data_IF_855954975429
#
_entry.id   IF_855954975429
#
_cell.length_a   1.000
_cell.length_b   1.000
_cell.length_c   1.000
_cell.angle_alpha   90.00
_cell.angle_beta   90.00
_cell.angle_gamma   90.00
#
_symmetry.space_group_name_H-M   'P 1'
#
loop_
_entity.id
_entity.type
_entity.pdbx_description
1 polymer ?
#
# COMPACT_ATOMS: atom_id res chain seq x y z
N UNK A 1 -53.50 22.14 -50.96
CA UNK A 1 -52.73 23.21 -49.85
C UNK A 1 -52.01 22.15 -49.08
N UNK A 2 -51.10 21.90 -48.75
CA UNK A 2 -50.25 20.55 -47.87
C UNK A 2 -49.23 22.24 -46.63
N UNK A 3 -50.32 21.74 -45.62
CA UNK A 3 -49.85 22.56 -44.28
C UNK A 3 -49.14 21.55 -43.27
N UNK A 4 -47.87 21.59 -43.11
CA UNK A 4 -47.16 20.37 -42.39
C UNK A 4 -47.24 20.55 -40.58
N UNK A 5 -47.49 19.74 -40.43
CA UNK A 5 -47.32 19.53 -38.63
C UNK A 5 -46.04 19.71 -38.56
N UNK A 6 -45.55 20.21 -37.55
CA UNK A 6 -43.76 20.41 -37.23
C UNK A 6 -44.09 19.42 -35.80
N UNK A 7 -43.63 18.30 -35.57
CA UNK A 7 -43.33 17.55 -34.65
C UNK A 7 -42.17 18.16 -33.86
N UNK A 8 -42.69 18.73 -32.92
CA UNK A 8 -42.03 18.90 -31.95
C UNK A 8 -41.58 17.81 -30.83
N UNK A 9 -40.68 17.26 -30.91
CA UNK A 9 -40.43 16.51 -29.36
C UNK A 9 -39.60 16.78 -28.58
N UNK A 10 -41.04 16.28 -27.37
CA UNK A 10 -40.52 17.38 -26.17
C UNK A 10 -39.42 17.13 -25.78
N UNK A 11 -38.69 18.16 -24.50
CA UNK A 11 -37.03 17.99 -24.42
C UNK A 11 -36.92 17.38 -23.30
N UNK A 12 -36.99 16.01 -22.66
CA UNK A 12 -36.88 15.04 -21.69
C UNK A 12 -35.82 14.45 -22.45
N UNK A 13 -35.59 14.08 -23.93
CA UNK A 13 -34.98 13.06 -24.27
C UNK A 13 -33.11 13.92 -24.20
N UNK A 14 -33.48 15.29 -24.74
CA UNK A 14 -31.96 16.08 -24.88
C UNK A 14 -31.34 15.97 -23.06
N UNK A 15 -32.26 16.18 -22.12
CA UNK A 15 -31.50 16.38 -20.80
C UNK A 15 -30.92 14.87 -20.65
N UNK A 16 -31.15 13.97 -20.65
CA UNK A 16 -30.61 12.54 -20.54
C UNK A 16 -29.46 12.61 -21.29
N UNK A 17 -29.63 12.87 -22.56
CA UNK A 17 -27.67 12.83 -23.30
C UNK A 17 -26.66 13.59 -22.89
N UNK A 18 -27.56 14.84 -22.15
CA UNK A 18 -26.83 16.24 -21.66
C UNK A 18 -25.73 15.41 -20.57
N UNK A 19 -26.81 14.97 -19.92
CA UNK A 19 -26.55 14.16 -18.52
C UNK A 19 -25.41 12.93 -18.87
N UNK A 20 -25.91 11.99 -19.65
CA UNK A 20 -24.71 10.81 -20.32
C UNK A 20 -23.55 11.48 -21.03
N UNK A 21 -23.90 12.20 -21.63
CA UNK A 21 -22.65 12.89 -22.31
C UNK A 21 -21.55 13.79 -21.01
N UNK A 22 -22.12 14.67 -20.02
CA UNK A 22 -21.43 14.76 -18.95
C UNK A 22 -20.72 13.57 -17.95
N UNK A 23 -21.41 12.68 -17.96
CA UNK A 23 -20.94 11.98 -16.83
C UNK A 23 -19.71 10.63 -17.47
N UNK A 24 -20.28 10.86 -19.01
CA UNK A 24 -19.21 10.29 -19.81
C UNK A 24 -17.56 11.16 -19.43
N UNK A 25 -17.89 12.30 -19.60
CA UNK A 25 -16.83 13.26 -19.88
C UNK A 25 -16.04 13.54 -18.09
N UNK A 26 -16.79 13.32 -17.35
CA UNK A 26 -16.71 13.25 -16.30
C UNK A 26 -15.38 11.74 -16.03
N UNK A 27 -16.02 10.85 -16.18
CA UNK A 27 -15.56 9.26 -16.79
C UNK A 27 -14.15 9.45 -17.16
N UNK A 28 -14.19 10.19 -18.18
CA UNK A 28 -13.15 10.06 -19.06
C UNK A 28 -11.98 10.74 -18.43
N UNK A 29 -11.87 12.34 -17.71
CA UNK A 29 -11.13 12.99 -16.85
C UNK A 29 -10.54 12.01 -15.85
N UNK A 30 -11.78 11.64 -14.91
CA UNK A 30 -10.90 10.63 -14.11
C UNK A 30 -9.91 9.54 -14.57
N UNK A 31 -9.90 8.91 -15.48
CA UNK A 31 -9.56 7.44 -16.65
C UNK A 31 -8.07 8.81 -16.77
N UNK A 32 -8.23 9.90 -17.49
CA UNK A 32 -6.95 10.23 -17.56
C UNK A 32 -6.03 10.26 -16.61
N UNK A 33 -6.38 11.28 -15.62
CA UNK A 33 -5.71 11.40 -14.08
C UNK A 33 -5.37 10.21 -13.73
N UNK A 34 -6.11 9.12 -13.40
CA UNK A 34 -5.57 7.62 -13.24
C UNK A 34 -3.88 7.22 -13.81
N UNK A 35 -4.39 7.53 -14.82
CA UNK A 35 -3.71 6.68 -16.10
C UNK A 35 -2.02 7.91 -15.57
N UNK A 36 -2.46 8.85 -15.95
CA UNK A 36 -1.27 9.66 -15.81
C UNK A 36 -0.62 9.22 -14.42
N UNK A 37 -1.29 9.23 -12.95
CA UNK A 37 -0.58 8.56 -11.70
C UNK A 37 0.22 7.79 -11.87
N UNK A 38 -0.62 6.84 -12.64
CA UNK A 38 0.01 5.55 -12.56
C UNK A 38 1.48 5.45 -13.34
N UNK A 39 1.28 6.49 -14.33
CA UNK A 39 2.64 6.51 -15.59
C UNK A 39 3.48 7.21 -14.47
N UNK A 40 3.13 8.45 -14.01
CA UNK A 40 4.28 9.08 -12.95
C UNK A 40 4.79 8.23 -11.73
N UNK A 41 4.22 7.65 -11.13
CA UNK A 41 4.57 6.63 -9.97
C UNK A 41 5.42 5.73 -10.66
N UNK A 42 5.38 5.12 -11.79
CA UNK A 42 6.31 3.84 -12.34
C UNK A 42 7.72 4.63 -12.83
N UNK A 43 7.49 6.03 -13.41
CA UNK A 43 8.51 6.65 -13.58
C UNK A 43 9.41 7.04 -12.40
N UNK A 44 8.58 7.46 -11.10
CA UNK A 44 8.92 7.65 -9.71
C UNK A 44 10.00 6.36 -9.37
N UNK A 45 9.52 5.22 -9.48
CA UNK A 45 9.62 3.62 -9.47
C UNK A 45 11.13 3.73 -9.49
N UNK A 46 11.51 3.57 -11.17
CA UNK A 46 12.36 3.46 -11.90
C UNK A 46 13.48 4.45 -11.48
N UNK A 47 13.51 5.23 -11.44
CA UNK A 47 14.90 6.34 -10.50
C UNK A 47 14.55 6.16 -9.32
N UNK A 48 13.73 5.45 -7.95
CA UNK A 48 14.61 5.33 -6.98
C UNK A 48 15.40 4.56 -6.40
N UNK A 49 16.14 5.32 -5.93
CA UNK A 49 17.29 4.75 -5.41
C UNK A 49 17.57 4.54 -3.92
N UNK A 50 16.79 3.29 -3.55
CA UNK A 50 16.99 3.15 -1.83
C UNK A 50 18.30 3.03 -1.02
N UNK A 51 18.19 4.21 -0.09
CA UNK A 51 19.20 4.19 0.87
C UNK A 51 19.14 2.88 1.90
N UNK A 52 19.82 2.37 2.56
CA UNK A 52 20.31 0.91 3.60
C UNK A 52 19.15 1.23 4.68
N UNK A 53 18.07 0.88 4.93
CA UNK A 53 17.47 0.92 6.17
C UNK A 53 18.52 0.18 7.07
N UNK A 54 18.74 0.70 7.87
CA UNK A 54 19.05 0.56 9.84
C UNK A 54 18.13 -0.34 10.87
N UNK A 55 17.54 -1.55 10.85
CA UNK A 55 16.59 -1.97 11.17
C UNK A 55 15.80 -3.07 10.68
N UNK A 56 15.17 -3.89 11.42
CA UNK A 56 14.81 -5.54 11.22
C UNK A 56 13.24 -4.71 10.28
N UNK A 57 13.41 -5.79 9.45
CA UNK A 57 12.03 -5.71 8.82
C UNK A 57 11.55 -6.96 8.56
N UNK A 58 9.81 -6.85 8.38
CA UNK A 58 9.26 -7.99 8.26
C UNK A 58 7.90 -8.21 7.07
N UNK A 59 8.15 -9.16 5.80
CA UNK A 59 7.43 -9.22 4.77
C UNK A 59 6.20 -10.29 4.76
N UNK A 60 5.09 -9.44 4.61
CA UNK A 60 4.04 -10.33 3.88
C UNK A 60 4.30 -10.92 2.45
N UNK A 61 4.40 -12.28 2.50
CA UNK A 61 4.67 -12.56 0.72
C UNK A 61 3.19 -13.00 0.21
N UNK A 62 3.25 -12.41 -0.80
CA UNK A 62 1.54 -12.99 -0.95
C UNK A 62 2.06 -14.24 -2.35
N UNK A 63 1.91 -15.33 -2.19
CA UNK A 63 2.56 -16.43 -2.85
C UNK A 63 1.85 -17.59 -3.73
N UNK A 64 0.47 -17.19 -4.01
CA UNK A 64 -0.18 -17.25 -5.02
C UNK A 64 0.25 -17.35 -6.58
N UNK A 65 0.63 -16.76 -7.05
CA UNK A 65 1.30 -15.94 -8.61
C UNK A 65 2.15 -16.24 -8.65
N UNK A 66 3.34 -16.71 -7.66
CA UNK A 66 4.99 -17.24 -7.90
C UNK A 66 5.68 -17.60 -7.19
N UNK A 67 5.90 -19.41 -7.68
CA UNK A 67 6.28 -20.42 -6.80
C UNK A 67 7.81 -19.27 -6.10
N UNK A 68 8.69 -19.78 -4.80
CA UNK A 68 9.69 -19.18 -4.64
C UNK A 68 9.54 -17.61 -4.12
N UNK A 69 8.33 -16.82 -4.12
CA UNK A 69 8.48 -15.25 -4.08
C UNK A 69 8.88 -14.96 -2.84
N UNK A 70 8.74 -16.10 -1.74
CA UNK A 70 9.58 -15.46 -0.57
C UNK A 70 11.09 -15.61 -0.30
N UNK A 71 11.55 -16.37 -0.85
CA UNK A 71 13.17 -16.67 -1.41
C UNK A 71 13.74 -15.09 -2.29
N UNK A 72 12.78 -15.18 -3.29
CA UNK A 72 12.91 -13.77 -3.93
C UNK A 72 13.24 -12.18 -3.17
N UNK A 73 12.15 -12.35 -2.43
CA UNK A 73 11.90 -10.86 -1.41
C UNK A 73 13.05 -11.39 -0.70
N UNK A 74 13.71 -12.35 0.30
CA UNK A 74 14.62 -11.83 1.41
C UNK A 74 15.77 -11.66 -0.04
N UNK A 75 16.31 -12.05 -0.78
CA UNK A 75 17.63 -11.83 -1.50
C UNK A 75 17.28 -10.44 -2.29
N UNK A 76 16.08 -9.93 -2.78
CA UNK A 76 16.29 -8.92 -3.24
C UNK A 76 16.27 -7.26 -2.37
N UNK A 77 15.87 -7.88 -1.06
CA UNK A 77 15.79 -6.78 -0.10
C UNK A 77 16.89 -7.08 1.05
N UNK A 78 17.78 -7.63 1.17
CA UNK A 78 18.94 -7.88 1.57
C UNK A 78 20.05 -6.39 1.32
N UNK A 79 20.23 -6.31 0.42
CA UNK A 79 21.40 -5.22 -0.44
C UNK A 79 20.78 -3.54 0.76
N UNK A 80 19.33 -3.76 0.95
CA UNK A 80 18.90 -2.39 1.44
C UNK A 80 18.23 -2.37 2.83
N UNK A 81 18.69 -3.66 3.75
CA UNK A 81 18.22 -3.89 5.03
C UNK A 81 19.67 -4.60 6.01
N UNK A 82 20.12 -4.02 7.59
CA UNK A 82 21.18 -4.12 7.41
C UNK A 82 20.91 -5.28 9.02
N UNK A 83 19.48 -4.93 9.03
CA UNK A 83 18.51 -6.16 10.30
C UNK A 83 18.34 -7.40 9.56
N UNK A 84 17.27 -8.43 10.78
CA UNK A 84 16.36 -8.65 10.27
C UNK A 84 15.79 -8.99 9.36
N UNK A 85 15.31 -9.89 8.26
CA UNK A 85 14.72 -10.26 7.38
C UNK A 85 13.69 -11.14 7.90
N UNK A 86 12.59 -10.70 7.73
CA UNK A 86 11.06 -11.99 8.52
C UNK A 86 10.27 -11.64 7.26
N UNK A 87 9.97 -13.17 6.79
CA UNK A 87 9.03 -13.38 5.46
C UNK A 87 7.58 -14.40 6.54
N UNK A 88 6.66 -13.97 5.55
CA UNK A 88 5.28 -14.73 6.11
C UNK A 88 4.83 -14.71 4.62
N UNK A 89 4.72 -16.22 4.69
CA UNK A 89 3.26 -16.55 3.31
C UNK A 89 2.38 -15.96 3.57
N UNK A 90 1.57 -15.80 2.56
CA UNK A 90 0.04 -15.59 2.75
C UNK A 90 -0.47 -15.98 0.78
N UNK A 91 -1.12 -16.91 1.44
CA UNK A 91 -1.51 -18.00 -0.43
C UNK A 91 -2.93 -17.36 -0.19
N UNK A 92 -2.71 -15.99 -0.99
CA UNK A 92 -3.54 -14.83 -1.71
C UNK A 92 -2.13 -14.50 -2.95
N UNK A 93 -2.98 -13.66 -3.94
CA UNK A 93 -2.55 -13.34 -5.35
C UNK A 93 -2.11 -11.90 -5.12
N UNK A 94 -1.09 -11.22 -5.23
CA UNK A 94 -0.82 -9.75 -4.58
C UNK A 94 -1.64 -8.98 -4.45
N UNK A 95 -2.40 -8.65 -6.15
CA UNK A 95 -3.73 -8.15 -5.82
C UNK A 95 -4.89 -8.04 -4.52
N UNK A 96 -5.00 -9.57 -4.21
CA UNK A 96 -6.10 -9.90 -3.06
C UNK A 96 -5.56 -9.58 -1.65
N UNK A 97 -4.38 -9.01 -1.75
CA UNK A 97 -3.57 -9.13 -0.22
C UNK A 97 -4.18 -8.03 0.11
N UNK A 98 -5.43 -6.68 -0.43
CA UNK A 98 -5.58 -5.89 0.82
C UNK A 98 -7.09 -6.08 0.84
N UNK A 99 -7.80 -7.51 0.65
CA UNK A 99 -8.88 -7.70 0.66
C UNK A 99 -9.35 -8.05 2.06
N UNK A 100 -10.50 -7.88 2.68
CA UNK A 100 -11.16 -8.29 4.39
C UNK A 100 -10.44 -9.65 5.06
N UNK A 101 -10.43 -10.63 3.88
CA UNK A 101 -10.27 -11.83 4.27
C UNK A 101 -8.47 -12.24 4.34
N UNK A 102 -8.30 -11.45 3.09
CA UNK A 102 -6.80 -11.63 3.31
C UNK A 102 -5.75 -10.42 4.27
N UNK A 103 -6.76 -9.71 4.68
CA UNK A 103 -5.62 -8.96 6.11
C UNK A 103 -6.69 -9.60 7.45
N UNK A 104 -7.26 -10.52 7.51
CA UNK A 104 -8.15 -11.40 8.32
C UNK A 104 -6.72 -12.27 8.57
N UNK A 105 -6.00 -12.63 7.71
CA UNK A 105 -5.04 -13.72 7.57
C UNK A 105 -3.67 -13.18 8.52
N UNK A 106 -3.50 -11.97 7.90
CA UNK A 106 -1.61 -11.37 8.84
C UNK A 106 -2.26 -10.35 9.58
N UNK A 107 -3.39 -10.01 9.87
CA UNK A 107 -3.31 -9.27 10.69
C UNK A 107 -3.50 -9.21 11.99
N UNK A 108 -3.57 -10.35 12.48
CA UNK A 108 -3.52 -11.18 14.25
C UNK A 108 -1.59 -11.21 14.34
N UNK A 109 -0.94 -11.93 12.98
CA UNK A 109 0.10 -11.10 13.21
C UNK A 109 1.02 -10.05 13.59
N UNK A 110 0.05 -9.12 12.45
CA UNK A 110 0.70 -7.66 12.53
C UNK A 110 0.72 -7.47 14.11
N UNK A 111 -0.31 -7.37 14.34
CA UNK A 111 -0.62 -6.75 15.72
C UNK A 111 0.35 -7.52 16.70
N UNK A 112 0.84 -9.01 17.02
CA UNK A 112 1.56 -9.66 17.71
C UNK A 112 3.43 -8.91 17.46
N UNK A 113 3.46 -8.78 16.23
CA UNK A 113 4.93 -7.67 15.75
C UNK A 113 5.14 -6.57 15.97
N UNK A 114 4.23 -5.81 16.17
CA UNK A 114 4.19 -4.57 16.39
C UNK A 114 4.13 -4.68 18.19
N UNK A 115 3.48 -5.21 18.94
CA UNK A 115 3.27 -5.03 20.25
C UNK A 115 5.39 -5.89 20.73
N UNK A 116 5.42 -6.67 19.84
CA UNK A 116 7.12 -7.59 20.30
C UNK A 116 8.04 -6.01 19.61
N UNK A 117 7.55 -5.04 18.60
CA UNK A 117 8.39 -4.18 18.46
C UNK A 117 8.67 -3.26 19.17
N UNK A 118 7.71 -2.69 19.83
CA UNK A 118 7.19 -2.00 20.93
C UNK A 118 8.03 -2.49 22.08
N UNK A 119 8.07 -2.91 22.69
CA UNK A 119 8.88 -3.89 23.52
C UNK A 119 10.18 -3.96 23.49
N UNK A 120 11.11 -4.28 22.57
CA UNK A 120 11.75 -3.90 21.88
C UNK A 120 12.96 -2.80 22.37
N UNK A 121 12.07 -1.73 21.60
CA UNK A 121 12.54 -0.16 21.88
C UNK A 121 12.32 -0.09 23.24
N UNK A 122 11.39 -0.45 23.71
CA UNK A 122 11.16 0.29 25.18
C UNK A 122 12.76 -0.28 26.06
N UNK A 123 12.36 -1.71 25.80
CA UNK A 123 13.89 -2.48 26.44
C UNK A 123 15.37 -1.73 26.26
N UNK A 124 15.32 -1.52 24.48
CA UNK A 124 16.70 -0.90 24.15
C UNK A 124 16.82 0.55 24.74
N UNK A 125 15.80 1.55 24.71
CA UNK A 125 15.81 2.61 25.71
C UNK A 125 16.23 2.79 27.12
N UNK A 126 15.64 1.81 27.56
CA UNK A 126 15.71 1.58 29.01
C UNK A 126 17.20 0.86 29.20
N UNK A 127 17.92 -0.16 28.50
CA UNK A 127 19.18 -0.05 28.42
C UNK A 127 20.25 0.99 28.30
N UNK A 128 19.99 1.99 27.43
CA UNK A 128 20.95 2.91 27.04
C UNK A 128 20.73 4.21 28.44
N UNK A 129 19.85 4.39 28.82
CA UNK A 129 19.50 4.88 30.36
C UNK A 129 19.84 4.30 31.44
N UNK A 130 20.27 2.88 31.59
CA UNK A 130 21.03 2.14 32.22
C UNK A 130 22.66 2.37 32.62
N UNK A 131 22.98 2.49 31.23
CA UNK A 131 24.26 2.44 31.15
C UNK A 131 25.14 4.27 30.88
N UNK A 132 23.79 5.12 30.98
CA UNK A 132 24.57 6.47 30.95
C UNK A 132 24.57 6.86 32.71
N UNK A 133 24.00 6.12 33.67
CA UNK A 133 24.21 6.19 35.23
C UNK A 133 25.48 5.16 35.73
N UNK A 134 26.26 6.92 35.75
CA UNK A 134 27.41 6.66 36.32
C UNK A 134 27.10 5.64 36.96
N UNK A 135 28.44 4.27 37.59
CA UNK A 135 28.58 3.99 38.90
C UNK A 135 28.74 4.58 40.14
N UNK A 136 27.90 4.80 40.90
CA UNK A 136 27.83 5.53 41.90
C UNK A 136 26.38 6.18 42.89
N UNK A 137 25.93 6.73 42.12
CA UNK A 137 24.74 7.05 43.14
C UNK A 137 23.43 6.36 43.62
N UNK A 138 23.79 5.87 44.80
CA UNK A 138 22.98 5.60 45.68
C UNK A 138 21.63 6.73 45.93
N UNK A 139 20.91 6.48 45.79
CA UNK A 139 19.61 7.79 46.46
C UNK A 139 19.87 7.65 48.20
N UNK A 140 20.21 8.44 48.86
CA UNK A 140 19.31 8.75 50.25
C UNK A 140 18.31 9.28 50.15
#
# INVERSE_FOLDING_TARGET
MNGGVDGAVPPEDTLGDQQVMAEASRSQRLFDLLAENARENVARYRIHEPSVFTGDITIFSATRDEDDRTAFLVQSWRPHVSGEILTYSVDRAHNDTLTNESVGLYGQRLTHLLVLAERRLELAHGAATRDDKLPGERAG
#
